data_IF_882887954758
#
_entry.id   IF_882887954758
#
_cell.length_a   1.000
_cell.length_b   1.000
_cell.length_c   1.000
_cell.angle_alpha   90.00
_cell.angle_beta   90.00
_cell.angle_gamma   90.00
#
_symmetry.space_group_name_H-M   'P 1'
#
loop_
_entity.id
_entity.type
_entity.pdbx_description
1 polymer ?
#
# COMPACT_ATOMS: atom_id res chain seq x y z
N UNK A 1 -18.65 1.01 -18.97
CA UNK A 1 -19.00 0.17 -17.98
C UNK A 1 -17.99 -0.01 -17.01
N UNK A 2 -17.97 0.34 -15.75
CA UNK A 2 -17.09 -0.23 -14.79
C UNK A 2 -16.78 -1.30 -14.73
N UNK A 3 -15.79 -1.58 -15.39
CA UNK A 3 -15.49 -3.35 -15.06
C UNK A 3 -14.73 -3.51 -13.21
N UNK A 4 -15.09 -4.56 -12.96
CA UNK A 4 -14.28 -4.94 -11.69
C UNK A 4 -13.01 -5.24 -11.39
N UNK A 5 -12.19 -4.46 -11.16
CA UNK A 5 -11.03 -4.86 -11.41
C UNK A 5 -10.29 -6.42 -10.55
N UNK A 6 -9.59 -7.36 -10.84
CA UNK A 6 -9.05 -8.53 -10.07
C UNK A 6 -8.01 -7.96 -8.97
N UNK A 7 -8.60 -8.41 -7.63
CA UNK A 7 -7.81 -7.86 -6.35
C UNK A 7 -7.17 -8.77 -5.89
N UNK A 8 -5.56 -8.41 -5.25
CA UNK A 8 -5.31 -9.37 -4.51
C UNK A 8 -4.56 -8.76 -3.20
N UNK A 9 -4.77 -8.80 -2.17
CA UNK A 9 -4.53 -8.71 -0.95
C UNK A 9 -4.04 -9.26 -0.27
N UNK A 10 -2.84 -9.15 0.45
CA UNK A 10 -1.77 -10.25 1.49
C UNK A 10 -1.17 -9.49 2.79
N UNK A 11 -1.03 -9.73 3.38
CA UNK A 11 -0.95 -8.97 4.78
C UNK A 11 0.01 -10.49 5.22
N UNK A 12 1.24 -10.32 5.62
CA UNK A 12 1.94 -11.34 6.38
C UNK A 12 3.48 -11.01 6.24
N UNK A 13 4.75 -12.06 6.71
CA UNK A 13 5.81 -11.82 7.20
C UNK A 13 6.47 -11.95 5.69
N UNK A 14 5.83 -12.89 4.50
CA UNK A 14 6.90 -13.50 3.38
C UNK A 14 6.71 -11.75 2.68
N UNK A 15 8.51 -12.03 2.59
CA UNK A 15 8.36 -11.07 0.89
C UNK A 15 8.07 -11.17 -0.04
N UNK A 16 8.41 -10.28 -0.64
CA UNK A 16 7.19 -10.54 -2.48
C UNK A 16 8.46 -10.27 -3.54
N UNK A 17 8.13 -10.72 -4.33
CA UNK A 17 9.15 -10.58 -5.56
C UNK A 17 8.41 -9.92 -6.66
N UNK A 18 8.80 -8.78 -6.90
CA UNK A 18 8.47 -7.55 -7.75
C UNK A 18 7.97 -8.28 -9.23
N UNK A 19 8.97 -9.00 -9.47
CA UNK A 19 8.68 -9.37 -11.20
C UNK A 19 7.42 -10.45 -11.09
N UNK A 20 7.54 -11.05 -10.47
CA UNK A 20 6.35 -11.79 -10.54
C UNK A 20 5.07 -11.44 -10.26
N UNK A 21 5.01 -10.60 -8.91
CA UNK A 21 3.55 -9.85 -8.96
C UNK A 21 3.05 -8.55 -10.15
N UNK A 22 4.40 -7.85 -10.40
CA UNK A 22 4.36 -7.27 -11.95
C UNK A 22 3.67 -8.09 -12.87
N UNK A 23 4.43 -9.17 -13.52
CA UNK A 23 3.56 -10.10 -14.87
C UNK A 23 2.14 -10.75 -14.06
N UNK A 24 1.90 -10.97 -12.87
CA UNK A 24 0.44 -11.21 -12.52
C UNK A 24 -0.63 -10.02 -12.91
N UNK A 25 0.10 -9.03 -12.40
CA UNK A 25 -0.91 -7.87 -12.95
C UNK A 25 -0.89 -7.96 -14.92
N UNK A 26 -0.02 -8.18 -15.16
CA UNK A 26 0.17 -7.97 -17.07
C UNK A 26 -0.52 -8.66 -17.30
N UNK A 27 -0.74 -10.05 -16.86
CA UNK A 27 -1.72 -11.11 -17.50
C UNK A 27 -2.68 -10.68 -17.12
N UNK A 28 -3.37 -9.74 -16.70
CA UNK A 28 -4.79 -9.46 -16.55
C UNK A 28 -5.04 -8.60 -17.78
N UNK A 29 -6.00 -8.76 -18.76
CA UNK A 29 -6.13 -8.11 -20.38
C UNK A 29 -7.20 -6.81 -19.77
N UNK A 30 -6.82 -5.77 -21.12
CA UNK A 30 -7.17 -4.77 -21.09
C UNK A 30 -6.16 -3.69 -20.29
N UNK A 31 -5.20 -3.63 -20.03
CA UNK A 31 -4.22 -2.49 -19.43
C UNK A 31 -3.04 -2.11 -20.35
N UNK A 32 -2.85 -0.73 -20.40
CA UNK A 32 -2.17 -0.06 -21.18
C UNK A 32 -1.41 0.63 -20.02
N UNK A 33 -1.51 0.67 -19.08
CA UNK A 33 -0.51 1.30 -17.48
C UNK A 33 -0.51 0.31 -16.61
N UNK A 34 0.40 0.55 -16.05
CA UNK A 34 0.56 -0.19 -15.07
C UNK A 34 1.75 0.10 -13.79
N UNK A 35 1.17 0.63 -12.66
CA UNK A 35 2.39 0.67 -11.71
C UNK A 35 2.78 0.56 -10.83
N UNK A 36 3.78 0.44 -10.25
CA UNK A 36 4.45 -0.16 -9.30
C UNK A 36 4.71 0.55 -8.63
N UNK A 37 4.16 0.47 -7.11
CA UNK A 37 5.16 1.35 -6.01
C UNK A 37 5.76 0.18 -4.75
N UNK A 38 6.88 0.31 -4.35
CA UNK A 38 7.31 -0.72 -3.86
C UNK A 38 7.82 -0.11 -2.26
N UNK A 39 7.66 0.08 -1.32
CA UNK A 39 8.05 0.92 -0.27
C UNK A 39 9.55 0.05 0.60
N UNK A 40 10.38 0.82 1.04
CA UNK A 40 11.68 0.49 2.34
C UNK A 40 11.64 0.39 3.15
N UNK A 41 11.90 0.25 4.26
CA UNK A 41 12.20 0.34 5.48
C UNK A 41 13.28 1.68 5.05
N UNK A 42 13.09 2.62 5.85
CA UNK A 42 14.00 3.85 6.10
C UNK A 42 15.15 3.52 7.03
N UNK A 43 16.50 4.01 6.37
CA UNK A 43 17.82 3.70 7.14
C UNK A 43 17.41 5.33 8.43
N UNK A 44 17.71 4.90 9.78
CA UNK A 44 17.35 5.93 10.77
C UNK A 44 18.27 6.22 11.47
N UNK A 45 19.30 7.07 11.85
CA UNK A 45 20.21 7.40 12.57
C UNK A 45 19.57 6.35 14.27
N UNK A 46 20.60 5.73 14.39
CA UNK A 46 20.58 4.37 15.63
C UNK A 46 19.55 3.46 15.25
N UNK A 47 18.99 3.70 13.67
CA UNK A 47 17.66 2.67 14.01
C UNK A 47 18.48 0.80 13.45
N UNK A 48 17.81 -0.15 13.76
CA UNK A 48 18.51 -1.57 13.62
C UNK A 48 17.56 -2.03 13.11
N UNK A 49 15.97 -2.17 13.41
CA UNK A 49 14.86 -2.29 12.66
C UNK A 49 13.55 -1.54 13.19
N UNK A 50 12.96 -2.21 12.10
CA UNK A 50 11.47 -1.74 12.27
C UNK A 50 10.22 -3.00 12.20
N UNK A 51 9.11 -2.94 13.51
CA UNK A 51 8.73 -3.73 13.80
C UNK A 51 7.26 -3.70 13.56
N UNK A 52 6.56 -4.21 12.80
CA UNK A 52 5.12 -4.27 12.04
C UNK A 52 4.39 -5.23 13.25
N UNK A 53 3.35 -4.84 13.59
CA UNK A 53 1.83 -5.45 13.79
C UNK A 53 0.84 -5.19 13.15
N UNK A 54 -0.31 -6.11 13.13
CA UNK A 54 -1.18 -6.01 12.27
C UNK A 54 -2.24 -6.65 13.40
N UNK A 55 -3.54 -6.36 13.14
CA UNK A 55 -5.04 -7.49 13.57
C UNK A 55 -5.37 -8.07 12.28
N UNK A 56 -5.17 -9.58 12.21
CA UNK A 56 -5.27 -10.57 11.23
C UNK A 56 -6.77 -10.48 11.31
N UNK A 57 -7.49 -10.45 9.89
CA UNK A 57 -8.84 -9.80 9.54
C UNK A 57 -9.45 -8.35 9.30
N UNK A 58 -9.16 -7.76 10.47
CA UNK A 58 -9.29 -6.29 10.26
C UNK A 58 -8.56 -5.47 9.57
N UNK A 59 -7.12 -5.60 9.07
CA UNK A 59 -6.05 -5.15 8.58
C UNK A 59 -6.52 -5.31 6.55
N UNK A 60 -7.08 -7.09 7.03
CA UNK A 60 -7.24 -7.30 5.39
C UNK A 60 -8.53 -6.75 5.79
N UNK A 61 -9.78 -5.98 5.67
CA UNK A 61 -10.61 -5.85 5.36
C UNK A 61 -10.38 -4.15 5.16
N UNK A 62 -9.82 -3.44 5.97
CA UNK A 62 -9.14 -2.04 5.96
C UNK A 62 -8.66 -2.13 4.37
N UNK A 63 -7.59 -2.83 4.27
CA UNK A 63 -7.32 -2.81 2.71
C UNK A 63 -8.14 -3.03 1.51
N UNK A 64 -8.89 -4.08 1.70
CA UNK A 64 -10.15 -4.26 0.78
C UNK A 64 -10.77 -3.06 0.51
N UNK A 65 -11.73 -2.54 1.90
CA UNK A 65 -12.35 -1.11 1.52
C UNK A 65 -11.67 0.01 0.83
N UNK A 66 -10.35 0.30 1.55
CA UNK A 66 -9.40 1.05 0.70
C UNK A 66 -9.38 1.01 -1.37
N UNK A 67 -9.25 -0.40 -1.46
CA UNK A 67 -9.32 -0.76 -2.70
C UNK A 67 -10.51 -0.50 -3.44
N UNK A 68 -11.28 -1.37 -2.50
CA UNK A 68 -12.76 -0.73 -3.55
C UNK A 68 -13.38 1.03 -3.63
N UNK A 69 -12.61 1.51 -2.55
CA UNK A 69 -12.68 3.06 -3.08
C UNK A 69 -12.37 3.50 -4.32
N UNK A 70 -10.80 3.27 -3.97
CA UNK A 70 -10.44 3.44 -5.41
C UNK A 70 -10.85 2.67 -6.62
N UNK A 71 -11.50 1.77 -6.67
CA UNK A 71 -11.82 1.40 -7.73
C UNK A 71 -12.84 2.12 -8.06
N UNK A 72 -13.64 2.68 -7.25
CA UNK A 72 -15.45 3.10 -7.59
C UNK A 72 -14.75 4.29 -8.15
N UNK A 73 -13.26 5.46 -8.23
CA UNK A 73 -13.15 6.16 -8.31
C UNK A 73 -12.26 6.61 -9.70
N UNK A 74 -11.58 5.23 -10.18
CA UNK A 74 -10.82 4.85 -11.11
C UNK A 74 -11.23 3.50 -11.82
N UNK A 75 -11.59 3.55 -13.23
CA UNK A 75 -11.31 2.17 -13.90
C UNK A 75 -9.79 1.33 -13.71
N UNK A 76 -10.24 0.42 -13.16
CA UNK A 76 -8.97 -0.52 -12.78
C UNK A 76 -9.17 -1.86 -13.25
N UNK A 77 -8.11 -2.38 -13.68
CA UNK A 77 -8.39 -3.52 -14.00
C UNK A 77 -7.96 -4.63 -12.81
N UNK A 78 -6.27 -4.25 -12.32
CA UNK A 78 -5.90 -5.18 -11.82
C UNK A 78 -5.20 -4.38 -10.41
N UNK A 79 -5.27 -4.56 -9.33
CA UNK A 79 -4.66 -4.24 -7.84
C UNK A 79 -4.09 -5.19 -7.43
N UNK A 80 -3.16 -4.55 -7.00
CA UNK A 80 -2.31 -6.06 -5.92
C UNK A 80 -1.63 -5.13 -4.61
N UNK A 81 -2.05 -5.70 -3.62
CA UNK A 81 -1.37 -4.47 -2.27
C UNK A 81 -0.63 -6.00 -1.84
N UNK A 82 0.40 -5.94 -1.21
CA UNK A 82 1.13 -6.87 -0.50
C UNK A 82 2.07 -5.72 0.54
N UNK A 83 1.27 -6.25 2.00
CA UNK A 83 1.84 -5.64 2.80
C UNK A 83 2.58 -6.66 4.22
N UNK A 84 3.86 -6.06 4.47
CA UNK A 84 4.90 -7.22 5.41
C UNK A 84 4.75 -6.21 6.76
N UNK A 85 4.43 -7.79 7.76
CA UNK A 85 4.79 -7.52 9.18
C UNK A 85 6.18 -8.27 9.61
N UNK A 86 5.64 -7.63 11.22
CA UNK A 86 7.32 -8.91 11.51
C UNK A 86 8.06 -7.70 11.69
N UNK A 87 9.58 -8.27 11.96
CA UNK A 87 10.61 -7.30 12.39
C UNK A 87 11.01 -7.42 10.68
N UNK A 88 11.43 -6.23 10.40
CA UNK A 88 12.33 -6.16 9.07
C UNK A 88 13.48 -5.03 9.67
N UNK A 89 14.57 -4.87 8.68
CA UNK A 89 15.39 -4.35 8.75
C UNK A 89 15.69 -3.22 7.72
N UNK A 90 16.75 -2.28 7.80
CA UNK A 90 16.59 -0.89 6.58
C UNK A 90 16.99 -1.54 5.58
N UNK A 91 16.14 -1.37 4.54
CA UNK A 91 16.06 -1.51 2.98
C UNK A 91 15.84 -2.88 2.65
N UNK A 92 14.90 -3.43 3.46
CA UNK A 92 14.11 -4.31 3.27
C UNK A 92 12.19 -3.85 3.06
N UNK A 93 11.87 -4.64 1.99
CA UNK A 93 10.89 -4.29 1.60
C UNK A 93 9.33 -4.48 2.50
N UNK A 94 8.93 -3.71 2.78
CA UNK A 94 7.74 -3.75 3.08
C UNK A 94 6.50 -3.81 2.40
N UNK A 95 6.04 -3.33 1.66
CA UNK A 95 4.41 -2.87 0.84
C UNK A 95 4.63 -2.75 -0.72
N UNK A 96 4.01 -3.51 -1.37
CA UNK A 96 3.95 -3.27 -2.66
C UNK A 96 2.13 -2.94 -3.10
N UNK A 97 2.22 -1.67 -4.04
CA UNK A 97 0.92 -1.66 -4.36
C UNK A 97 1.05 -1.39 -5.93
N UNK A 98 0.50 -2.55 -7.13
CA UNK A 98 0.39 -2.35 -8.31
C UNK A 98 -0.84 -2.06 -8.70
N UNK A 99 -1.24 -1.29 -9.61
CA UNK A 99 -2.64 -0.94 -9.97
C UNK A 99 -2.48 -0.52 -12.31
N UNK A 100 -3.65 -1.17 -12.15
CA UNK A 100 -3.12 -1.39 -13.36
C UNK A 100 -4.71 -1.24 -14.46
N UNK A 101 -4.78 0.01 -15.16
CA UNK A 101 -5.63 0.81 -16.10
C UNK A 101 -5.07 0.37 -17.80
N UNK A 102 -6.79 1.20 -17.95
CA UNK A 102 -6.33 1.29 -19.59
C UNK A 102 -4.98 2.79 -19.89
N UNK A 103 -5.33 3.03 -19.01
CA UNK A 103 -4.57 4.54 -19.38
C UNK A 103 -3.66 5.16 -17.54
N UNK A 104 -2.82 5.58 -17.96
CA UNK A 104 -1.43 5.66 -16.68
C UNK A 104 -1.90 6.84 -16.04
N UNK A 105 -3.18 8.09 -16.30
CA UNK A 105 -3.10 8.76 -14.99
C UNK A 105 -4.18 8.22 -13.86
N UNK A 106 -5.51 6.85 -14.46
CA UNK A 106 -6.29 6.85 -13.38
C UNK A 106 -4.71 5.31 -12.62
N UNK A 107 -4.23 5.10 -13.26
CA UNK A 107 -3.27 3.99 -12.59
C UNK A 107 -1.95 4.72 -11.84
N UNK A 108 -1.57 6.03 -11.58
CA UNK A 108 -1.16 6.74 -10.64
C UNK A 108 -1.34 7.14 -9.85
N UNK A 109 -2.77 7.77 -9.78
CA UNK A 109 -4.00 8.46 -9.33
C UNK A 109 -4.42 7.29 -7.99
N UNK A 110 -4.39 6.04 -8.84
CA UNK A 110 -5.42 5.12 -7.75
C UNK A 110 -4.15 4.47 -6.92
N UNK A 111 -3.35 4.12 -7.22
CA UNK A 111 -1.99 3.87 -6.63
C UNK A 111 -1.81 4.96 -5.34
N UNK A 112 -1.43 6.31 -5.75
CA UNK A 112 -1.54 6.90 -4.82
C UNK A 112 -2.07 6.92 -4.03
N UNK A 113 -3.52 7.06 -4.03
CA UNK A 113 -4.94 6.89 -3.52
C UNK A 113 -4.68 5.79 -2.59
N UNK A 114 -4.36 4.30 -2.81
CA UNK A 114 -4.52 3.32 -2.16
C UNK A 114 -3.09 3.55 -0.69
N UNK A 115 -2.19 3.90 -1.15
CA UNK A 115 -1.16 4.39 -0.55
C UNK A 115 -1.46 5.30 1.09
N UNK A 116 -1.92 6.55 0.15
CA UNK A 116 -2.19 7.32 1.02
C UNK A 116 -3.22 7.36 2.76
N UNK A 117 -4.13 6.36 2.04
CA UNK A 117 -5.31 6.01 2.89
C UNK A 117 -4.53 4.21 3.73
N UNK A 118 -3.70 3.63 2.69
CA UNK A 118 -3.08 2.83 3.79
C UNK A 118 -2.62 3.10 4.78
N UNK A 119 -1.86 4.54 4.94
CA UNK A 119 -0.48 5.13 5.48
C UNK A 119 -1.44 5.52 7.23
N UNK A 120 -3.09 5.49 6.91
CA UNK A 120 -3.58 6.48 7.91
C UNK A 120 -5.15 5.59 8.38
N UNK A 121 -4.98 4.93 7.39
CA UNK A 121 -6.94 4.07 7.90
C UNK A 121 -6.37 2.25 7.89
N UNK A 122 -5.15 1.78 7.85
CA UNK A 122 -5.23 0.55 8.10
C UNK A 122 -4.54 0.01 9.13
N UNK A 123 -4.79 -0.54 9.91
CA UNK A 123 -4.28 -1.04 11.57
C UNK A 123 -3.19 -1.12 11.51
N UNK A 124 -1.74 -1.01 11.02
CA UNK A 124 -0.62 -1.44 11.70
C UNK A 124 0.18 -0.32 12.61
N UNK A 125 0.76 -1.28 13.59
CA UNK A 125 1.18 -0.40 14.86
C UNK A 125 2.90 -0.49 13.66
N UNK A 126 4.02 0.28 14.30
CA UNK A 126 5.16 0.41 14.27
C UNK A 126 6.02 0.55 15.55
N UNK A 127 6.76 -0.17 15.56
CA UNK A 127 7.73 0.05 16.74
C UNK A 127 9.05 0.28 16.01
N UNK A 128 9.67 1.26 16.24
CA UNK A 128 11.39 1.44 15.66
C UNK A 128 12.04 0.76 16.63
N UNK A 129 12.79 -0.16 16.49
CA UNK A 129 13.93 -1.13 17.59
C UNK A 129 15.37 -0.10 16.90
N UNK A 130 16.17 0.78 18.22
CA UNK A 130 17.09 1.09 17.69
C UNK A 130 18.00 1.19 18.87
N UNK A 131 19.25 1.78 19.15
CA UNK A 131 20.47 1.14 20.12
C UNK A 131 19.59 2.02 21.37
N UNK A 132 19.00 3.18 21.51
CA UNK A 132 18.20 3.74 22.22
C UNK A 132 17.49 2.78 23.09
N UNK A 133 16.53 2.10 22.40
CA UNK A 133 15.48 0.82 22.56
C UNK A 133 14.52 0.96 21.71
N UNK A 134 13.38 0.29 22.05
CA UNK A 134 12.48 0.38 20.77
C UNK A 134 11.22 1.26 21.73
N UNK A 135 10.65 1.90 20.30
CA UNK A 135 9.48 2.94 20.66
C UNK A 135 8.16 2.63 19.81
N UNK A 136 6.98 2.77 19.66
CA UNK A 136 6.19 2.73 18.96
C UNK A 136 5.85 4.24 18.55
N UNK A 137 5.83 4.30 16.83
CA UNK A 137 5.68 5.17 16.22
C UNK A 137 4.42 5.66 16.15
N UNK A 138 3.74 7.00 16.05
CA UNK A 138 2.39 7.32 15.81
C UNK A 138 2.43 8.21 14.42
N UNK A 139 1.21 8.12 13.68
CA UNK A 139 0.97 8.79 12.09
C UNK A 139 1.60 9.50 12.33
N UNK A 140 2.40 10.16 11.40
CA UNK A 140 2.79 11.24 10.66
C UNK A 140 1.35 12.30 10.41
N UNK A 141 1.79 13.51 10.36
CA UNK A 141 1.02 14.84 9.77
C UNK A 141 0.94 14.77 8.69
N UNK A 142 2.08 14.43 7.91
CA UNK A 142 2.79 14.13 6.66
C UNK A 142 1.33 13.76 5.66
N UNK A 143 1.36 12.53 6.40
CA UNK A 143 0.31 11.11 5.86
C UNK A 143 -1.39 11.75 5.67
N UNK A 144 -1.62 12.39 7.06
CA UNK A 144 -3.17 12.89 6.99
C UNK A 144 -3.00 14.19 6.41
N UNK A 145 -2.57 15.04 5.85
CA UNK A 145 -2.17 15.78 5.12
C UNK A 145 -2.50 15.30 3.57
N UNK A 146 -1.97 14.25 3.51
CA UNK A 146 -1.87 13.54 1.87
C UNK A 146 -3.21 13.10 1.92
N UNK A 147 -4.15 12.21 2.89
CA UNK A 147 -4.98 11.54 2.76
C UNK A 147 -5.93 12.34 2.65
N UNK A 148 -5.78 13.72 2.91
CA UNK A 148 -6.68 14.65 3.27
C UNK A 148 -7.04 15.54 1.90
N UNK A 149 -6.18 15.52 1.08
CA UNK A 149 -6.39 15.83 -0.46
C UNK A 149 -7.24 15.38 -1.52
N UNK A 150 -7.71 14.19 -0.88
CA UNK A 150 -8.85 13.50 -1.47
C UNK A 150 -10.01 13.35 -1.13
N UNK A 151 -9.93 13.63 0.21
CA UNK A 151 -11.35 14.39 0.64
C UNK A 151 -11.96 15.07 0.07
N UNK A 152 -10.73 16.26 -0.09
CA UNK A 152 -11.45 17.63 -0.47
C UNK A 152 -12.18 17.64 -2.23
N UNK A 153 -11.35 16.97 -2.77
CA UNK A 153 -11.76 16.46 -4.48
C UNK A 153 -12.85 15.68 -4.36
N UNK A 154 -13.20 15.04 -3.10
CA UNK A 154 -14.53 14.04 -3.69
C UNK A 154 -15.92 14.98 -3.22
N UNK A 155 -15.63 16.12 -3.06
CA UNK A 155 -16.77 16.84 -2.46
C UNK A 155 -17.15 18.34 -4.02
N UNK A 156 -16.62 17.53 -4.91
CA UNK A 156 -16.81 18.54 -6.69
C UNK A 156 -17.70 17.73 -7.37
#
# INVERSE_FOLDING_TARGET
>A
MNTTPQVYIQVGEADFDLASEYQAAQAIPGSGAIVAFAGLVRDWHGGRALRLEHYPGMTQKALAHIVDQAATRWPLNAVRVIHRVGTLQPGEQIVLVITASAHRVAAYEANAFIMDYLKTEAPFWKQEIGDAGANWVEARASDDAARQRWEQNSDD
#
